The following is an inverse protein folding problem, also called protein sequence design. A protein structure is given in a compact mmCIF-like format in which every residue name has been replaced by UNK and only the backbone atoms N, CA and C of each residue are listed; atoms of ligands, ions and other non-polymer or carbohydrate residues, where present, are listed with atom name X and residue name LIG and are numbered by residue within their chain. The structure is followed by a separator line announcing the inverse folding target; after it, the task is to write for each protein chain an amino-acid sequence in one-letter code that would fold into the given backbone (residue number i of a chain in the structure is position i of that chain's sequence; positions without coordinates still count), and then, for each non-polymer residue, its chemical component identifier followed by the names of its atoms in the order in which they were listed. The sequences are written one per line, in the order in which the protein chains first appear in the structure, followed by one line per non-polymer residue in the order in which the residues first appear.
data_IF_136463156189
#
_entry.id   IF_136463156189
#
_cell.length_a   1.000
_cell.length_b   1.000
_cell.length_c   1.000
_cell.angle_alpha   90.00
_cell.angle_beta   90.00
_cell.angle_gamma   90.00
#
_symmetry.space_group_name_H-M   'P 1'
#
loop_
_entity.id
_entity.type
_entity.pdbx_description
1 polymer ?
#
# COMPACT_ATOMS: atom_id res chain seq x y z
N UNK A 1 6.23 -1.67 10.67
CA UNK A 1 6.70 -2.97 9.73
C UNK A 1 7.03 -2.38 8.43
N UNK A 2 8.18 -2.34 8.29
CA UNK A 2 8.60 -1.20 7.07
C UNK A 2 8.13 -1.48 5.65
N UNK A 3 7.15 -1.11 4.80
CA UNK A 3 6.64 -1.08 3.47
C UNK A 3 7.40 -1.62 2.24
N UNK A 4 8.67 -1.14 2.86
CA UNK A 4 9.68 -1.39 1.48
C UNK A 4 10.13 -2.95 1.84
N UNK A 5 10.36 -3.18 3.14
CA UNK A 5 10.14 -5.16 2.98
C UNK A 5 9.27 -5.66 2.41
N UNK A 6 7.84 -5.47 2.88
CA UNK A 6 6.95 -6.33 2.47
C UNK A 6 7.31 -6.47 0.70
N UNK A 7 7.51 -4.89 0.16
CA UNK A 7 7.31 -4.90 -1.46
C UNK A 7 8.60 -5.45 -2.05
N UNK A 8 9.13 -5.41 -1.14
CA UNK A 8 10.92 -6.02 -1.82
C UNK A 8 10.49 -7.84 -2.04
N UNK A 9 10.03 -8.54 -1.01
CA UNK A 9 9.61 -9.72 -0.83
C UNK A 9 8.60 -10.15 -2.18
N UNK A 10 7.78 -9.43 -2.51
CA UNK A 10 6.58 -9.58 -3.28
C UNK A 10 7.70 -9.34 -4.66
N UNK A 11 8.67 -8.55 -5.22
CA UNK A 11 9.32 -8.55 -6.10
C UNK A 11 9.41 -10.18 -7.13
N UNK A 12 8.96 -11.25 -6.23
CA UNK A 12 9.66 -12.01 -6.78
C UNK A 12 8.22 -12.63 -7.81
N UNK A 13 7.15 -12.13 -7.41
CA UNK A 13 6.05 -11.97 -8.14
C UNK A 13 5.80 -11.15 -9.44
N UNK A 14 6.32 -9.82 -8.88
CA UNK A 14 6.04 -8.38 -10.15
C UNK A 14 7.11 -7.45 -9.62
N UNK A 15 7.99 -7.39 -10.85
CA UNK A 15 9.00 -6.51 -10.76
C UNK A 15 8.42 -5.00 -10.77
N UNK A 16 7.34 -4.80 -11.02
CA UNK A 16 6.48 -3.27 -10.68
C UNK A 16 5.15 -3.79 -9.41
N UNK A 17 5.34 -2.91 -8.34
CA UNK A 17 4.95 -2.92 -7.57
C UNK A 17 4.31 -1.71 -7.09
N UNK A 18 3.27 -1.37 -7.02
CA UNK A 18 1.96 -0.16 -6.18
C UNK A 18 1.58 -0.50 -4.94
N UNK A 19 2.14 0.52 -4.27
CA UNK A 19 1.55 0.35 -2.96
C UNK A 19 0.66 1.56 -2.72
N UNK A 20 -0.51 0.98 -2.38
CA UNK A 20 -1.55 2.16 -2.60
C UNK A 20 -2.70 2.10 -0.75
N UNK A 21 -1.91 3.65 -0.28
CA UNK A 21 -2.69 3.51 1.01
C UNK A 21 -3.84 4.58 1.09
N UNK A 22 -4.50 3.46 1.64
CA UNK A 22 -5.79 4.27 1.69
C UNK A 22 -6.54 4.39 3.24
N UNK A 23 -6.68 5.51 3.82
CA UNK A 23 -7.76 5.61 5.05
C UNK A 23 -8.99 4.63 4.62
N UNK A 24 -9.89 4.31 5.69
CA UNK A 24 -11.10 3.72 5.43
C UNK A 24 -11.78 4.43 5.96
N UNK A 25 -13.31 5.00 5.37
CA UNK A 25 -14.34 5.74 5.60
C UNK A 25 -14.68 5.33 7.43
N UNK A 26 -15.16 5.78 8.28
CA UNK A 26 -15.58 5.62 9.46
C UNK A 26 -16.55 4.13 9.34
N UNK A 27 -18.00 4.66 8.22
CA UNK A 27 -18.67 3.62 8.22
C UNK A 27 -18.04 2.02 7.97
N UNK A 28 -16.76 1.77 7.13
CA UNK A 28 -15.90 0.80 7.15
C UNK A 28 -15.00 -0.22 7.93
N UNK A 29 -14.51 1.40 8.93
CA UNK A 29 -13.58 1.65 9.90
C UNK A 29 -14.44 0.31 11.33
N UNK A 30 -15.75 1.11 11.27
CA UNK A 30 -16.35 0.06 12.19
C UNK A 30 -16.97 -1.28 12.23
N UNK A 31 -17.10 -1.40 10.51
CA UNK A 31 -16.91 -3.16 9.99
C UNK A 31 -16.04 -3.74 10.25
N UNK A 32 -14.80 -3.28 10.03
CA UNK A 32 -13.59 -4.16 9.68
C UNK A 32 -12.73 -3.89 10.59
N UNK A 33 -12.85 -3.39 11.58
CA UNK A 33 -12.30 -2.64 12.93
C UNK A 33 -10.59 -2.13 12.74
N UNK A 34 -10.46 -1.54 11.49
CA UNK A 34 -8.98 -1.21 11.37
C UNK A 34 -9.08 0.59 10.41
N UNK A 35 -8.53 1.52 10.91
CA UNK A 35 -8.63 2.60 10.49
C UNK A 35 -8.21 2.72 9.19
N UNK A 36 -6.96 2.10 8.44
CA UNK A 36 -6.54 2.41 7.02
C UNK A 36 -6.34 0.68 6.86
N UNK A 37 -6.41 0.60 5.00
CA UNK A 37 -5.39 -0.28 4.16
C UNK A 37 -4.30 0.24 3.65
N UNK A 38 -3.38 -0.50 3.37
CA UNK A 38 -1.97 -0.89 2.45
C UNK A 38 -2.81 -2.02 1.45
N UNK A 39 -2.35 -1.60 0.13
CA UNK A 39 -2.70 -2.52 -0.87
C UNK A 39 -1.63 -2.91 -1.68
N UNK A 40 -0.99 -4.15 -2.04
CA UNK A 40 0.15 -3.94 -2.85
C UNK A 40 -0.73 -4.81 -3.99
N UNK A 41 -0.35 -3.95 -5.17
CA UNK A 41 -0.53 -4.46 -6.67
C UNK A 41 0.60 -4.34 -7.46
N UNK A 42 0.65 -5.31 -9.01
CA UNK A 42 1.08 -5.15 -9.81
C UNK A 42 1.07 -4.30 -10.69
N UNK A 43 0.25 -2.88 -9.90
CA UNK A 43 0.40 -2.00 -11.48
C UNK A 43 -0.98 -2.67 -12.45
N UNK A 44 -1.17 -3.82 -13.02
CA UNK A 44 -2.13 -4.12 -14.00
C UNK A 44 -3.56 -4.36 -12.89
N UNK A 45 -3.94 -4.15 -12.03
CA UNK A 45 -5.35 -4.43 -11.01
C UNK A 45 -5.12 -5.83 -10.70
N UNK A 46 -4.19 -5.94 -10.32
CA UNK A 46 -3.67 -7.71 -9.65
C UNK A 46 -3.22 -7.42 -8.50
N UNK A 47 -4.46 -7.78 -7.35
CA UNK A 47 -3.82 -7.78 -5.66
C UNK A 47 -2.85 -8.84 -5.31
N UNK A 48 -2.14 -8.23 -5.50
CA UNK A 48 -0.89 -8.93 -4.97
C UNK A 48 -0.63 -9.59 -3.47
N UNK A 49 -0.99 -8.30 -2.21
CA UNK A 49 -1.38 -8.22 -1.08
C UNK A 49 -1.93 -7.25 -0.51
N UNK A 50 -2.64 -7.85 0.53
CA UNK A 50 -3.24 -7.00 1.60
C UNK A 50 -3.29 -6.45 2.70
N UNK A 51 -2.98 -5.34 3.23
CA UNK A 51 -2.99 -5.29 4.73
C UNK A 51 -3.73 -4.18 5.51
N UNK A 52 -4.16 -4.79 6.58
CA UNK A 52 -5.43 -3.72 7.12
C UNK A 52 -4.43 -2.68 8.86
N UNK A 53 -4.46 -2.12 8.94
CA UNK A 53 -3.88 -1.15 9.90
C UNK A 53 -4.75 -0.52 10.62
N UNK A 54 -4.57 -0.65 12.25
CA UNK A 54 -5.79 0.06 13.19
C UNK A 54 -5.41 1.65 13.61
N UNK A 55 -4.09 1.63 13.45
CA UNK A 55 -3.80 3.48 13.42
C UNK A 55 -2.88 3.91 12.45
N UNK A 56 -3.33 5.14 12.00
CA UNK A 56 -2.40 5.40 11.10
C UNK A 56 -1.83 7.05 11.34
N UNK A 57 -1.00 7.50 11.40
CA UNK A 57 -0.74 9.10 11.59
C UNK A 57 -0.47 9.49 10.57
N UNK A 58 -0.82 8.84 9.18
CA UNK A 58 -0.99 9.81 7.61
C UNK A 58 -1.65 11.30 7.64
N UNK A 59 -1.40 11.72 7.16
CA UNK A 59 -1.85 13.30 7.49
C UNK A 59 -2.61 13.34 5.63
N UNK A 60 -2.74 12.25 4.70
CA UNK A 60 -3.32 12.11 3.47
C UNK A 60 -4.37 10.75 3.86
N UNK A 61 -5.58 10.97 2.93
CA UNK A 61 -6.77 10.05 2.93
C UNK A 61 -6.40 8.95 2.17
N UNK A 62 -5.56 8.96 0.89
CA UNK A 62 -4.85 8.24 0.16
C UNK A 62 -3.45 9.00 0.22
N UNK A 63 -2.22 7.74 -0.46
CA UNK A 63 -1.02 8.20 -0.79
C UNK A 63 -0.52 6.90 -1.78
N UNK A 64 -0.40 7.07 -2.96
CA UNK A 64 0.25 5.64 -3.93
C UNK A 64 1.73 6.09 -3.80
N UNK A 65 2.36 5.12 -3.69
CA UNK A 65 3.45 4.99 -3.59
C UNK A 65 4.30 3.76 -5.14
N UNK A 66 5.33 3.56 -5.43
CA UNK A 66 5.70 2.81 -6.28
C UNK A 66 7.03 2.41 -5.93
N UNK A 67 7.08 1.16 -5.98
CA UNK A 67 8.25 -0.05 -5.80
C UNK A 67 8.91 -0.51 -6.94
N UNK A 68 10.13 -0.01 -7.42
CA UNK A 68 10.76 -0.53 -8.70
C UNK A 68 12.08 -0.59 -8.89
N UNK A 69 13.15 -1.64 -8.90
CA UNK A 69 14.53 -1.55 -8.65
C UNK A 69 14.92 -1.32 -7.38
N UNK A 70 14.42 -2.12 -6.24
CA UNK A 70 14.60 -1.96 -5.32
C UNK A 70 14.50 -0.35 -4.61
N UNK A 71 13.79 0.35 -5.41
CA UNK A 71 13.85 1.89 -4.86
C UNK A 71 12.30 1.72 -4.66
N UNK A 72 11.71 2.83 -3.52
CA UNK A 72 10.56 3.26 -3.24
C UNK A 72 10.96 4.38 -3.66
N UNK A 73 9.54 4.86 -4.35
CA UNK A 73 9.60 6.10 -5.24
C UNK A 73 8.16 6.81 -5.25
N UNK A 74 7.95 8.14 -4.52
CA UNK A 74 6.49 8.58 -4.75
C UNK A 74 6.46 8.54 -6.09
N UNK A 75 4.80 9.36 -6.40
CA UNK A 75 4.16 8.84 -7.97
C UNK A 75 4.86 10.69 -8.53
N UNK A 76 5.38 11.40 -8.00
CA UNK A 76 6.19 13.39 -8.41
C UNK A 76 7.72 12.79 -8.76
N UNK A 77 8.24 11.47 -8.41
CA UNK A 77 9.33 10.80 -8.81
C UNK A 77 9.67 9.77 -9.79
N UNK A 78 8.03 9.45 -9.90
CA UNK A 78 8.12 8.30 -11.13
C UNK A 78 7.91 9.01 -12.17
#
# INVERSE_FOLDING_TARGET
TDTSVIAKSLMNRSQFITIDFKKLSDEKQDYLGYDAEIIYSDGNDNILEKHGYRVTDFPLDELRLFFVNDTLMLPSEY
#
